data_IF_127648205810
#
_entry.id   IF_127648205810
#
_cell.length_a   1.000
_cell.length_b   1.000
_cell.length_c   1.000
_cell.angle_alpha   90.00
_cell.angle_beta   90.00
_cell.angle_gamma   90.00
#
_symmetry.space_group_name_H-M   'P 1'
#
loop_
_entity.id
_entity.type
_entity.pdbx_description
1 polymer ?
#
# COMPACT_ATOMS: atom_id res chain seq x y z
N UNK A 1 66.08 57.39 -31.33
CA UNK A 1 64.63 57.54 -30.99
C UNK A 1 63.65 56.45 -31.51
N UNK A 2 63.94 55.95 -32.49
CA UNK A 2 63.13 54.31 -33.07
C UNK A 2 63.22 53.37 -32.24
N UNK A 3 64.28 53.05 -31.22
CA UNK A 3 64.14 51.86 -30.33
C UNK A 3 63.12 52.10 -29.17
N UNK A 4 63.09 53.55 -28.68
CA UNK A 4 62.20 53.44 -27.42
C UNK A 4 60.57 53.74 -27.99
N UNK A 5 60.32 53.88 -29.03
CA UNK A 5 58.64 53.64 -29.51
C UNK A 5 58.13 52.08 -29.65
N UNK A 6 59.22 51.57 -30.04
CA UNK A 6 59.44 49.58 -29.94
C UNK A 6 58.98 49.51 -29.02
N UNK A 7 59.91 49.51 -27.92
CA UNK A 7 59.91 49.46 -26.69
C UNK A 7 57.90 49.78 -25.90
N UNK A 8 57.98 51.09 -25.74
CA UNK A 8 56.35 51.63 -25.89
C UNK A 8 55.45 50.78 -26.34
N UNK A 9 55.08 50.63 -27.33
CA UNK A 9 54.38 49.57 -28.00
C UNK A 9 54.64 48.18 -27.34
N UNK A 10 55.37 47.54 -26.85
CA UNK A 10 55.32 46.44 -26.73
C UNK A 10 55.28 46.08 -25.13
N UNK A 11 55.08 47.63 -24.26
CA UNK A 11 54.58 47.25 -23.02
C UNK A 11 53.37 47.95 -22.95
N UNK A 12 52.72 48.33 -23.86
CA UNK A 12 50.94 48.76 -24.20
C UNK A 12 50.39 47.37 -24.94
N UNK A 13 51.17 46.84 -25.21
CA UNK A 13 50.91 45.40 -25.65
C UNK A 13 50.51 44.36 -24.86
N UNK A 14 51.39 44.35 -23.58
CA UNK A 14 51.50 43.41 -22.30
C UNK A 14 50.48 43.97 -21.61
N UNK A 15 50.27 45.50 -21.24
CA UNK A 15 49.46 46.13 -20.06
C UNK A 15 47.63 46.17 -20.81
N UNK A 16 47.74 46.17 -21.78
CA UNK A 16 46.59 45.60 -22.73
C UNK A 16 46.01 43.93 -22.94
N UNK A 17 47.00 43.16 -22.61
CA UNK A 17 46.87 41.96 -22.49
C UNK A 17 46.88 41.77 -20.45
N UNK A 18 47.25 42.22 -19.93
CA UNK A 18 47.02 42.08 -18.35
C UNK A 18 45.61 42.90 -18.05
N UNK A 19 44.95 43.91 -18.51
CA UNK A 19 43.88 44.27 -18.29
C UNK A 19 42.99 43.59 -18.69
N UNK A 20 43.00 42.58 -20.18
CA UNK A 20 42.02 41.77 -20.86
C UNK A 20 42.02 40.59 -19.48
N UNK A 21 43.16 39.88 -19.03
CA UNK A 21 43.40 38.94 -17.72
C UNK A 21 42.87 38.93 -17.08
N UNK A 22 42.67 40.83 -16.10
CA UNK A 22 41.86 41.05 -15.38
C UNK A 22 40.65 40.83 -14.91
N UNK A 23 39.81 41.85 -16.30
CA UNK A 23 38.67 41.44 -16.83
C UNK A 23 38.23 40.41 -16.81
N UNK A 24 39.21 39.17 -17.51
CA UNK A 24 38.59 37.78 -17.51
C UNK A 24 38.23 37.59 -16.04
N UNK A 25 39.41 37.52 -15.15
CA UNK A 25 38.90 36.96 -13.56
C UNK A 25 38.14 37.68 -13.16
N UNK A 26 37.77 38.69 -12.95
CA UNK A 26 36.92 39.32 -12.60
C UNK A 26 35.08 39.17 -12.94
N UNK A 27 35.11 38.52 -14.39
CA UNK A 27 34.37 37.98 -14.89
C UNK A 27 33.80 36.30 -14.44
N UNK A 28 35.02 35.97 -14.44
CA UNK A 28 34.81 34.62 -13.29
C UNK A 28 34.45 34.60 -12.39
N UNK A 29 35.29 35.90 -11.06
CA UNK A 29 35.12 35.83 -9.86
C UNK A 29 33.21 36.22 -9.68
N UNK A 30 32.52 37.22 -10.55
CA UNK A 30 30.92 37.63 -10.35
C UNK A 30 30.27 36.53 -11.17
N UNK A 31 30.53 35.44 -11.98
CA UNK A 31 30.20 34.55 -12.92
C UNK A 31 29.75 33.24 -11.03
N UNK A 32 31.23 33.11 -10.38
CA UNK A 32 30.92 32.25 -9.09
C UNK A 32 30.21 32.73 -8.32
N UNK A 33 30.85 34.07 -7.73
CA UNK A 33 29.41 34.50 -6.53
C UNK A 33 28.10 34.55 -7.17
N UNK A 34 27.78 34.92 -8.29
CA UNK A 34 26.05 34.49 -8.76
C UNK A 34 25.78 33.12 -8.72
N UNK A 35 26.43 32.33 -8.88
CA UNK A 35 26.72 30.99 -8.74
C UNK A 35 26.18 30.52 -7.37
N UNK A 36 27.59 31.03 -6.06
CA UNK A 36 26.72 30.66 -5.21
C UNK A 36 26.01 31.47 -4.32
N UNK A 37 25.64 32.63 -4.78
CA UNK A 37 24.28 33.07 -4.33
C UNK A 37 23.42 32.99 -4.23
N UNK A 38 22.91 32.07 -5.98
CA UNK A 38 21.98 31.61 -6.40
C UNK A 38 21.66 29.67 -5.58
N UNK A 39 23.12 29.54 -5.14
CA UNK A 39 23.21 28.30 -4.22
C UNK A 39 22.21 28.36 -2.62
N UNK A 40 23.30 29.45 -1.95
CA UNK A 40 23.05 29.95 -1.11
C UNK A 40 21.20 30.10 -1.07
N UNK A 41 20.91 31.02 -1.78
CA UNK A 41 19.33 31.31 -1.84
C UNK A 41 18.25 30.13 -2.04
N UNK A 42 18.67 29.22 -2.53
CA UNK A 42 18.28 28.06 -2.51
C UNK A 42 17.94 26.53 -1.03
N UNK A 43 19.11 27.03 -0.87
CA UNK A 43 19.48 26.25 0.31
C UNK A 43 18.62 27.04 1.62
N UNK A 44 18.26 28.30 1.49
CA UNK A 44 17.66 29.28 2.59
C UNK A 44 16.32 28.84 2.53
N UNK A 45 15.81 28.76 1.08
CA UNK A 45 14.20 28.11 0.82
C UNK A 45 13.89 26.77 1.35
N UNK A 46 14.84 25.93 1.31
CA UNK A 46 14.85 24.50 1.14
C UNK A 46 14.60 24.33 2.81
N UNK A 47 14.92 25.18 3.89
CA UNK A 47 15.25 25.18 5.18
C UNK A 47 14.17 25.83 5.23
N UNK A 48 13.70 26.82 4.93
CA UNK A 48 12.39 27.89 5.50
C UNK A 48 10.66 26.81 5.45
N UNK A 49 11.23 26.26 3.99
CA UNK A 49 9.87 25.33 4.19
C UNK A 49 9.85 23.99 4.63
N UNK A 50 11.41 24.13 5.27
CA UNK A 50 11.78 22.59 6.28
C UNK A 50 10.96 23.27 7.73
N UNK A 51 11.46 24.50 7.91
CA UNK A 51 10.55 24.95 9.11
C UNK A 51 8.80 25.09 9.04
N UNK A 52 8.46 25.73 7.80
CA UNK A 52 6.99 25.99 7.53
C UNK A 52 6.29 24.47 7.94
N UNK A 53 7.06 23.25 7.68
CA UNK A 53 6.33 21.84 7.53
C UNK A 53 6.72 21.23 9.10
N UNK A 54 7.58 21.96 9.91
CA UNK A 54 7.58 21.23 11.26
C UNK A 54 6.71 22.39 11.98
N UNK A 55 6.60 23.94 11.71
CA UNK A 55 5.58 23.80 12.33
C UNK A 55 3.93 23.44 12.19
N UNK A 56 3.15 23.33 11.16
CA UNK A 56 2.46 22.89 10.72
C UNK A 56 2.28 21.44 11.19
N UNK A 57 3.24 20.65 11.49
CA UNK A 57 3.24 19.64 11.93
C UNK A 57 3.14 19.62 13.30
N UNK A 58 3.99 20.24 14.35
CA UNK A 58 3.52 21.12 15.41
C UNK A 58 1.97 21.28 15.42
N UNK A 59 1.45 22.13 15.11
CA UNK A 59 0.38 22.91 15.05
C UNK A 59 -0.60 21.61 14.93
N UNK A 60 -0.75 20.63 14.05
CA UNK A 60 -1.13 19.20 13.62
C UNK A 60 -1.17 18.35 15.18
N UNK A 61 0.17 18.02 15.54
CA UNK A 61 0.31 17.06 16.22
C UNK A 61 -0.41 17.52 17.63
N UNK A 62 -0.50 18.92 17.97
CA UNK A 62 -1.27 19.88 19.05
C UNK A 62 -2.77 19.72 18.83
N UNK A 63 -2.83 19.85 17.76
CA UNK A 63 -4.58 19.33 17.37
C UNK A 63 -5.25 17.84 17.54
N UNK A 64 -3.95 16.84 17.42
CA UNK A 64 -4.39 16.25 17.68
C UNK A 64 -4.41 15.13 18.91
N UNK A 65 -3.28 15.87 19.43
CA UNK A 65 -3.13 15.60 20.68
C UNK A 65 -4.55 16.10 21.62
N UNK A 66 -5.06 17.03 21.63
CA UNK A 66 -6.27 17.57 21.90
C UNK A 66 -7.37 17.20 22.20
N UNK A 67 -7.32 15.94 20.64
CA UNK A 67 -8.68 15.46 20.49
C UNK A 67 -9.24 14.11 20.91
N UNK A 68 -7.14 13.71 21.21
CA UNK A 68 -7.16 12.04 21.43
C UNK A 68 -7.66 12.20 22.98
N UNK A 69 -6.65 13.83 24.04
CA UNK A 69 -7.13 14.11 25.65
C UNK A 69 -8.64 14.41 25.52
N UNK A 70 -9.43 14.84 24.54
CA UNK A 70 -11.19 14.50 24.87
C UNK A 70 -11.60 13.47 24.59
N UNK A 71 -11.29 12.45 23.63
CA UNK A 71 -11.66 11.37 23.16
C UNK A 71 -10.97 10.31 24.81
N UNK A 72 -10.14 10.37 24.96
CA UNK A 72 -9.41 9.78 26.15
C UNK A 72 -10.79 10.10 27.86
N UNK A 73 -11.07 11.69 28.02
CA UNK A 73 -11.83 12.35 28.80
C UNK A 73 -13.18 11.49 28.63
N UNK A 74 -13.76 11.73 27.85
CA UNK A 74 -15.19 10.97 27.23
C UNK A 74 -15.33 9.21 27.62
N UNK A 75 -14.13 8.62 27.21
CA UNK A 75 -14.13 6.99 27.15
C UNK A 75 -13.67 6.98 29.07
N UNK A 76 -13.53 7.82 29.90
CA UNK A 76 -12.77 7.80 30.96
C UNK A 76 -14.37 8.23 32.09
N UNK A 77 -14.99 9.06 31.34
CA UNK A 77 -16.12 9.61 32.09
C UNK A 77 -17.27 8.37 31.76
N UNK A 78 -17.64 7.84 30.98
CA UNK A 78 -18.39 6.51 29.88
C UNK A 78 -17.83 5.53 30.95
N UNK A 79 -16.70 5.24 31.33
CA UNK A 79 -16.62 4.26 32.09
C UNK A 79 -16.84 4.15 33.85
N UNK A 80 -16.18 5.50 34.08
CA UNK A 80 -17.25 5.89 35.03
C UNK A 80 -18.13 5.61 35.66
N UNK A 81 -19.12 6.03 34.49
CA UNK A 81 -20.77 6.06 34.58
C UNK A 81 -21.19 4.61 34.61
N UNK A 82 -20.25 3.82 33.96
CA UNK A 82 -20.47 2.46 33.64
C UNK A 82 -20.61 1.72 35.21
N UNK A 83 -18.99 2.23 36.17
CA UNK A 83 -19.05 1.54 36.89
C UNK A 83 -19.93 1.91 38.20
N UNK A 84 -20.66 2.99 38.18
CA UNK A 84 -21.39 3.69 39.09
C UNK A 84 -22.83 3.42 39.02
N UNK A 85 -23.45 2.85 37.41
CA UNK A 85 -24.47 1.67 37.58
C UNK A 85 -24.31 0.37 37.38
N UNK A 86 -22.84 -0.34 37.32
CA UNK A 86 -23.03 -1.42 37.73
C UNK A 86 -23.31 -1.66 39.38
N UNK A 87 -22.32 -0.83 40.00
CA UNK A 87 -22.38 -0.92 41.10
C UNK A 87 -24.15 -0.63 42.48
N UNK A 88 -24.57 0.36 41.28
CA UNK A 88 -26.16 0.37 41.40
C UNK A 88 -27.04 -0.41 41.39
N UNK A 89 -26.81 -1.45 40.23
CA UNK A 89 -27.11 -2.46 40.05
C UNK A 89 -26.94 -3.70 40.62
N UNK A 90 -25.81 -3.68 41.30
CA UNK A 90 -25.58 -4.65 42.42
C UNK A 90 -26.01 -4.18 43.71
N UNK A 91 -26.02 -3.32 43.96
CA UNK A 91 -27.39 -3.10 45.16
C UNK A 91 -28.60 -2.74 45.01
N UNK A 92 -28.98 -3.05 44.11
CA UNK A 92 -30.81 -3.59 43.19
C UNK A 92 -30.56 -4.88 43.94
N UNK A 93 -29.91 -5.73 43.16
CA UNK A 93 -29.70 -6.87 43.44
C UNK A 93 -29.87 -7.62 44.48
N UNK A 94 -28.70 -6.96 45.33
CA UNK A 94 -28.11 -7.95 46.71
C UNK A 94 -29.95 -7.23 47.68
N UNK A 95 -30.50 -6.33 47.39
CA UNK A 95 -31.81 -5.46 47.64
C UNK A 95 -32.73 -6.60 47.54
N UNK A 96 -32.72 -7.21 46.18
CA UNK A 96 -33.79 -8.04 45.79
C UNK A 96 -33.77 -9.75 46.41
N UNK A 97 -32.32 -9.80 46.09
CA UNK A 97 -31.91 -11.68 46.96
C UNK A 97 -32.38 -11.09 48.42
N UNK A 98 -31.66 -10.40 49.07
CA UNK A 98 -32.45 -9.93 50.73
C UNK A 98 -34.12 -10.13 50.76
N UNK A 99 -35.07 -9.45 50.05
CA UNK A 99 -36.33 -9.87 49.82
C UNK A 99 -36.79 -11.23 49.27
N UNK A 100 -36.42 -11.39 48.39
CA UNK A 100 -36.04 -12.58 47.99
C UNK A 100 -36.14 -13.76 48.94
N UNK A 101 -35.00 -13.99 50.12
CA UNK A 101 -34.51 -14.71 50.97
C UNK A 101 -35.79 -14.41 52.61
N UNK A 102 -35.41 -13.09 52.64
CA UNK A 102 -37.07 -12.84 53.78
C UNK A 102 -38.64 -13.19 52.89
N UNK A 103 -39.14 -13.18 51.61
CA UNK A 103 -39.99 -14.21 51.09
C UNK A 103 -39.85 -15.90 51.21
N UNK A 104 -38.26 -16.28 50.99
CA UNK A 104 -38.16 -17.80 50.70
C UNK A 104 -38.31 -18.39 52.69
N UNK A 105 -37.61 -17.67 53.67
CA UNK A 105 -37.94 -17.87 54.94
C UNK A 105 -39.23 -18.19 55.49
N UNK A 106 -40.46 -17.98 54.96
CA UNK A 106 -41.85 -18.72 54.73
C UNK A 106 -41.88 -19.88 54.49
N UNK A 107 -42.55 -20.24 55.33
CA UNK A 107 -42.17 -22.14 54.81
C UNK A 107 -43.46 -22.35 53.79
N UNK A 108 -42.48 -22.90 52.65
CA UNK A 108 -43.66 -23.69 51.11
C UNK A 108 -42.69 -24.68 51.33
N UNK A 109 -43.23 -25.95 51.56
CA UNK A 109 -42.88 -27.19 51.64
C UNK A 109 -42.06 -27.70 50.21
N UNK A 110 -41.37 -28.90 50.56
CA UNK A 110 -40.65 -29.18 49.23
C UNK A 110 -41.40 -30.15 48.43
N UNK A 111 -40.84 -29.72 46.99
CA UNK A 111 -40.69 -30.30 45.83
C UNK A 111 -40.40 -29.43 44.43
N UNK A 112 -39.59 -30.15 43.68
CA UNK A 112 -39.31 -30.04 42.76
C UNK A 112 -37.83 -29.74 41.69
N UNK A 113 -38.25 -31.28 41.42
CA UNK A 113 -36.36 -31.49 40.51
C UNK A 113 -36.21 -30.83 39.30
N UNK A 114 -35.08 -30.27 39.48
CA UNK A 114 -34.19 -29.46 38.49
C UNK A 114 -33.31 -30.39 37.44
N UNK A 115 -34.06 -30.10 36.37
CA UNK A 115 -32.63 -30.84 35.47
C UNK A 115 -31.83 -29.69 34.97
N UNK A 116 -30.63 -30.05 35.12
CA UNK A 116 -29.37 -28.93 34.82
C UNK A 116 -29.41 -29.20 32.88
N UNK A 117 -29.60 -28.03 32.50
CA UNK A 117 -28.85 -28.28 31.09
C UNK A 117 -27.47 -27.07 30.96
N UNK A 118 -26.73 -27.42 30.78
CA UNK A 118 -25.33 -26.88 30.62
C UNK A 118 -25.35 -26.07 28.99
N UNK A 119 -25.61 -25.34 28.57
CA UNK A 119 -24.88 -24.92 27.12
C UNK A 119 -24.54 -23.29 27.35
N UNK A 120 -23.71 -23.06 28.07
CA UNK A 120 -22.81 -22.05 27.56
C UNK A 120 -21.84 -21.41 27.54
N UNK A 121 -20.92 -22.27 26.78
CA UNK A 121 -19.37 -22.20 26.53
C UNK A 121 -19.22 -22.43 24.85
N UNK A 122 -19.36 -21.60 24.31
CA UNK A 122 -18.88 -21.60 22.68
C UNK A 122 -19.40 -19.91 22.16
N UNK A 123 -18.58 -19.09 22.44
CA UNK A 123 -19.07 -17.52 21.71
C UNK A 123 -18.23 -16.91 21.89
N UNK A 124 -16.75 -16.85 22.41
CA UNK A 124 -15.64 -15.89 22.46
C UNK A 124 -14.35 -15.94 22.20
N UNK A 125 -14.23 -16.85 21.09
CA UNK A 125 -13.39 -16.96 20.10
C UNK A 125 -12.58 -17.26 19.43
N UNK A 126 -13.64 -16.19 17.99
CA UNK A 126 -13.11 -16.13 16.85
C UNK A 126 -13.50 -14.66 16.71
N UNK A 127 -13.19 -13.64 17.44
CA UNK A 127 -12.48 -12.01 17.26
C UNK A 127 -10.56 -12.67 17.24
N UNK A 128 -10.42 -13.12 16.20
CA UNK A 128 -8.95 -13.38 15.44
C UNK A 128 -8.58 -12.58 14.44
N UNK A 129 -8.18 -11.54 15.27
CA UNK A 129 -7.29 -10.14 14.29
C UNK A 129 -7.62 -9.94 13.26
N UNK A 130 -8.42 -10.62 12.41
CA UNK A 130 -8.99 -10.62 11.21
C UNK A 130 -10.73 -8.62 10.94
N UNK A 131 -10.44 -8.18 12.50
CA UNK A 131 -11.75 -7.64 12.53
C UNK A 131 -10.36 -6.21 12.82
N UNK A 132 -9.32 -6.31 13.11
CA UNK A 132 -9.07 -5.17 13.56
C UNK A 132 -8.06 -4.54 12.54
N UNK A 133 -7.98 -5.54 11.30
CA UNK A 133 -7.64 -4.23 9.91
C UNK A 133 -9.08 -4.44 9.09
N UNK A 134 -9.28 -2.92 9.33
CA UNK A 134 -10.32 -2.70 8.35
C UNK A 134 -10.42 -3.44 7.17
N UNK A 135 -11.97 -4.21 6.54
CA UNK A 135 -11.85 -4.83 5.69
C UNK A 135 -11.02 -4.00 4.08
N UNK A 136 -10.37 -4.67 3.04
CA UNK A 136 -9.69 -4.18 2.43
C UNK A 136 -10.98 -3.52 1.34
N UNK A 137 -12.22 -4.16 1.76
CA UNK A 137 -13.51 -3.43 1.32
C UNK A 137 -13.92 -2.04 1.96
N UNK A 138 -14.02 -2.27 3.34
CA UNK A 138 -14.34 -1.02 3.89
C UNK A 138 -13.41 0.35 3.48
N UNK A 139 -11.76 -0.34 3.52
CA UNK A 139 -10.41 1.28 3.61
C UNK A 139 -11.06 1.65 1.75
N UNK A 140 -11.52 0.26 0.85
CA UNK A 140 -11.55 1.48 -0.46
C UNK A 140 -12.91 1.74 -0.63
N UNK A 141 -14.10 2.05 0.25
CA UNK A 141 -15.23 2.38 0.45
C UNK A 141 -14.82 4.02 1.36
N UNK A 142 -13.82 4.02 2.38
CA UNK A 142 -13.40 5.05 2.82
C UNK A 142 -12.78 6.28 2.08
N UNK A 143 -11.84 5.02 1.45
CA UNK A 143 -11.29 5.96 0.80
C UNK A 143 -11.84 6.69 -0.62
N UNK A 144 -12.95 6.01 -1.42
CA UNK A 144 -13.96 6.59 -1.95
C UNK A 144 -15.01 7.95 -1.81
N UNK A 145 -14.99 7.82 0.01
CA UNK A 145 -15.69 8.77 0.64
C UNK A 145 -14.92 10.01 0.59
N UNK A 146 -13.48 9.75 1.07
CA UNK A 146 -12.69 10.52 1.61
C UNK A 146 -12.29 11.59 -0.41
N UNK A 147 -12.06 10.92 -1.29
CA UNK A 147 -11.91 11.18 -2.29
C UNK A 147 -13.16 11.99 -2.83
N UNK A 148 -14.65 12.04 -2.49
CA UNK A 148 -15.65 12.46 -3.19
C UNK A 148 -15.59 13.62 -2.00
N UNK A 149 -15.32 13.58 -1.21
CA UNK A 149 -15.71 14.93 -0.35
C UNK A 149 -13.97 15.67 -0.75
N UNK A 150 -13.01 15.53 -1.22
CA UNK A 150 -11.82 16.29 -1.15
C UNK A 150 -11.95 16.90 -2.74
N UNK A 151 -12.88 15.79 -3.63
CA UNK A 151 -13.21 16.45 -5.02
C UNK A 151 -14.53 17.06 -5.40
N UNK A 152 -14.51 18.09 -5.21
CA UNK A 152 -16.11 18.69 -4.96
C UNK A 152 -15.85 18.64 -6.56
N UNK A 153 -18.05 18.26 -7.14
CA UNK A 153 -18.45 18.63 -8.01
C UNK A 153 -18.75 19.87 -8.50
N UNK A 154 -18.33 19.87 -9.91
CA UNK A 154 -17.95 21.28 -10.21
C UNK A 154 -19.30 21.92 -11.24
N UNK A 155 -20.08 22.81 -10.27
CA UNK A 155 -20.78 23.48 -10.69
C UNK A 155 -20.68 24.18 -12.14
N UNK A 156 -20.87 24.30 -12.98
CA UNK A 156 -20.91 25.17 -13.97
C UNK A 156 -22.33 25.64 -14.91
N UNK A 157 -23.10 25.37 -14.25
CA UNK A 157 -24.77 25.98 -14.61
C UNK A 157 -24.23 27.55 -14.14
N UNK A 158 -25.01 28.57 -15.44
CA UNK A 158 -25.05 29.85 -14.94
C UNK A 158 -23.98 30.91 -14.70
N UNK A 159 -22.33 29.96 -14.85
CA UNK A 159 -21.31 30.88 -14.90
C UNK A 159 -21.30 31.72 -16.29
N UNK A 160 -20.79 33.09 -15.67
CA UNK A 160 -20.23 33.73 -17.44
C UNK A 160 -18.61 33.33 -17.74
N UNK A 161 -18.18 33.83 -18.75
CA UNK A 161 -17.28 33.94 -19.40
C UNK A 161 -16.16 34.48 -18.48
N UNK A 162 -15.92 35.14 -17.89
CA UNK A 162 -14.99 35.97 -16.66
C UNK A 162 -14.68 34.59 -15.49
N UNK A 163 -16.09 34.07 -15.11
CA UNK A 163 -15.98 33.55 -13.60
C UNK A 163 -15.71 32.23 -14.36
N UNK A 164 -15.89 32.04 -15.22
CA UNK A 164 -15.05 30.48 -15.69
C UNK A 164 -13.60 30.62 -15.61
N UNK A 165 -13.39 31.54 -16.28
CA UNK A 165 -11.54 31.94 -16.12
C UNK A 165 -10.71 31.82 -14.98
N UNK A 166 -11.56 32.64 -14.17
CA UNK A 166 -11.22 32.53 -12.54
C UNK A 166 -11.34 30.99 -11.97
N UNK A 167 -12.48 30.20 -12.02
CA UNK A 167 -12.57 29.45 -11.80
C UNK A 167 -11.34 27.95 -12.59
N UNK A 168 -11.01 27.99 -13.50
CA UNK A 168 -10.05 27.46 -13.96
C UNK A 168 -8.97 27.69 -13.56
N UNK A 169 -7.98 29.16 -13.33
CA UNK A 169 -6.97 29.38 -12.94
C UNK A 169 -6.64 28.81 -11.52
N UNK A 170 -8.18 29.03 -10.51
CA UNK A 170 -7.61 28.22 -9.26
C UNK A 170 -7.90 26.75 -9.24
N UNK A 171 -8.89 26.37 -10.28
CA UNK A 171 -8.71 24.60 -10.47
C UNK A 171 -7.00 24.40 -10.72
N UNK A 172 -6.20 25.06 -11.62
CA UNK A 172 -4.95 24.89 -12.19
C UNK A 172 -3.99 25.04 -10.83
N UNK A 173 -4.20 26.35 -10.15
CA UNK A 173 -3.13 26.36 -8.71
C UNK A 173 -3.11 25.41 -7.88
N UNK A 174 -4.70 25.08 -7.79
CA UNK A 174 -4.93 23.56 -6.67
C UNK A 174 -4.38 22.38 -7.24
N UNK A 175 -4.25 22.01 -8.23
CA UNK A 175 -3.71 21.31 -9.07
C UNK A 175 -2.21 20.81 -9.39
N UNK A 176 -1.44 22.20 -9.01
CA UNK A 176 0.05 22.24 -9.23
C UNK A 176 0.57 21.91 -7.79
N UNK A 177 -0.67 22.75 -6.81
CA UNK A 177 -0.18 22.44 -5.27
C UNK A 177 -0.27 20.75 -4.86
N UNK A 178 -1.49 19.79 -5.43
CA UNK A 178 -1.61 18.40 -5.16
C UNK A 178 -0.04 17.87 -5.97
N UNK A 179 -0.22 18.26 -7.33
CA UNK A 179 0.84 17.27 -7.54
C UNK A 179 2.28 17.52 -7.45
N UNK A 180 2.50 18.99 -6.57
CA UNK A 180 4.03 18.87 -5.11
C UNK A 180 3.43 17.89 -4.14
N UNK A 181 2.40 17.83 -3.49
CA UNK A 181 2.36 17.15 -2.35
C UNK A 181 2.45 15.80 -2.80
N UNK A 182 1.80 15.11 -3.86
CA UNK A 182 1.86 13.61 -4.67
C UNK A 182 3.80 13.44 -4.57
N UNK A 183 4.24 14.08 -5.12
CA UNK A 183 5.74 14.19 -5.43
C UNK A 183 6.19 13.98 -4.10
N UNK A 184 6.26 14.66 -3.19
CA UNK A 184 6.25 14.63 -1.66
C UNK A 184 6.31 13.42 -1.03
N UNK A 185 4.94 13.14 -1.16
CA UNK A 185 4.74 11.71 -0.57
C UNK A 185 5.20 10.09 -1.41
N UNK A 186 5.16 10.25 -2.95
CA UNK A 186 6.24 9.35 -3.36
C UNK A 186 7.73 9.15 -2.97
N UNK A 187 8.31 10.51 -2.82
CA UNK A 187 9.61 10.62 -2.26
C UNK A 187 9.99 9.97 -0.83
N UNK A 188 8.97 9.92 0.30
CA UNK A 188 8.38 9.61 1.74
C UNK A 188 8.79 8.10 1.31
N UNK A 189 7.54 7.50 0.73
CA UNK A 189 7.21 6.04 0.23
C UNK A 189 8.10 5.10 -0.21
N UNK A 190 8.53 5.73 -1.41
CA UNK A 190 10.62 4.74 -1.79
C UNK A 190 11.40 5.13 -0.69
N UNK A 191 11.71 6.30 0.12
CA UNK A 191 12.47 6.10 1.10
C UNK A 191 11.97 4.79 2.62
N UNK A 192 10.80 4.89 2.68
CA UNK A 192 9.89 3.73 3.55
C UNK A 192 10.30 2.49 3.11
N UNK A 193 9.82 2.37 2.15
CA UNK A 193 10.19 1.18 0.86
C UNK A 193 11.61 0.31 1.06
N UNK A 194 12.92 1.51 1.19
CA UNK A 194 14.32 1.41 1.08
C UNK A 194 14.63 0.71 2.35
N UNK A 195 14.14 1.60 3.39
CA UNK A 195 14.34 1.08 4.91
C UNK A 195 13.73 -0.26 5.11
N UNK A 196 12.44 -0.04 4.69
CA UNK A 196 11.53 -1.87 4.87
C UNK A 196 12.55 -3.24 4.43
N UNK A 197 13.17 -2.50 3.14
CA UNK A 197 13.78 -3.99 2.78
C UNK A 197 14.94 -4.16 3.22
N UNK A 198 15.86 -3.10 3.90
CA UNK A 198 17.08 -3.50 4.41
C UNK A 198 16.87 -3.97 6.00
N UNK A 199 15.77 -3.75 6.38
CA UNK A 199 15.21 -4.31 8.18
C UNK A 199 14.76 -5.53 8.07
N UNK A 200 14.33 -6.15 6.79
CA UNK A 200 13.93 -7.36 6.01
C UNK A 200 15.05 -8.11 5.79
N UNK A 201 16.08 -7.33 5.26
CA UNK A 201 17.88 -8.16 4.71
C UNK A 201 18.56 -8.66 5.79
N UNK A 202 18.66 -7.41 6.86
CA UNK A 202 18.81 -7.63 8.12
C UNK A 202 18.49 -8.47 9.49
N UNK A 203 16.99 -8.64 9.59
CA UNK A 203 16.45 -9.76 9.58
C UNK A 203 16.74 -10.93 9.39
N UNK A 204 17.32 -11.29 8.04
CA UNK A 204 17.00 -12.67 7.27
C UNK A 204 18.88 -12.53 7.66
N UNK A 205 19.45 -11.73 7.50
CA UNK A 205 21.35 -12.08 8.43
C UNK A 205 21.06 -12.15 9.60
N UNK A 206 20.66 -11.68 10.68
CA UNK A 206 20.24 -12.00 12.05
C UNK A 206 19.78 -13.74 12.04
N UNK A 207 18.51 -14.23 11.40
CA UNK A 207 18.27 -15.51 11.35
C UNK A 207 19.13 -16.35 10.72
N UNK A 208 19.99 -16.04 9.97
CA UNK A 208 20.82 -16.73 9.16
C UNK A 208 21.95 -17.34 10.25
N UNK A 209 22.35 -16.59 11.62
CA UNK A 209 23.64 -16.45 12.04
C UNK A 209 22.63 -17.65 13.59
N UNK A 210 21.57 -17.61 14.24
CA UNK A 210 20.68 -17.88 14.68
C UNK A 210 20.32 -19.99 14.42
N UNK A 211 19.96 -20.26 13.07
CA UNK A 211 20.13 -21.29 12.06
C UNK A 211 21.19 -22.63 12.29
N UNK A 212 22.18 -22.29 13.21
CA UNK A 212 23.11 -23.05 13.28
C UNK A 212 22.84 -24.11 14.65
N UNK A 213 22.31 -23.86 15.25
CA UNK A 213 21.03 -24.96 16.15
C UNK A 213 19.93 -25.45 16.25
N UNK A 214 19.42 -26.27 15.40
CA UNK A 214 18.27 -26.79 15.45
C UNK A 214 17.41 -26.01 15.28
N UNK A 215 16.74 -26.25 14.19
CA UNK A 215 14.95 -26.74 13.62
C UNK A 215 15.19 -26.88 12.02
N UNK A 216 14.86 -27.89 11.77
CA UNK A 216 14.28 -28.19 9.96
C UNK A 216 13.31 -27.60 10.24
N UNK A 217 13.26 -27.35 8.80
CA UNK A 217 11.93 -26.60 8.14
C UNK A 217 11.90 -25.20 7.98
N UNK A 218 13.25 -24.74 6.97
CA UNK A 218 12.62 -23.45 6.21
C UNK A 218 12.72 -24.10 4.43
N UNK A 219 11.88 -24.79 3.96
CA UNK A 219 11.89 -25.03 2.73
C UNK A 219 12.62 -24.16 1.87
N UNK A 220 13.47 -23.98 1.52
CA UNK A 220 14.61 -23.57 0.62
C UNK A 220 13.87 -24.69 -1.02
N UNK A 221 13.48 -23.60 -1.64
CA UNK A 221 13.05 -24.27 -3.18
C UNK A 221 14.03 -25.36 -3.96
N UNK A 222 13.38 -26.70 -3.71
CA UNK A 222 14.15 -27.76 -3.86
C UNK A 222 15.06 -27.61 -5.35
N UNK A 223 14.41 -26.61 -6.28
CA UNK A 223 15.40 -26.00 -7.39
C UNK A 223 17.10 -25.91 -7.37
N UNK A 224 17.28 -25.16 -5.99
CA UNK A 224 18.48 -25.04 -5.46
C UNK A 224 19.75 -26.18 -5.82
N UNK A 225 20.46 -26.76 -6.43
CA UNK A 225 20.82 -27.63 -6.84
C UNK A 225 22.46 -27.50 -6.07
N UNK A 226 22.23 -27.66 -4.52
CA UNK A 226 23.85 -27.15 -4.00
C UNK A 226 24.66 -27.84 -4.73
N UNK A 227 25.11 -29.33 -5.53
CA UNK A 227 26.13 -29.83 -6.02
C UNK A 227 26.44 -29.03 -7.21
N UNK A 228 25.28 -28.16 -8.50
CA UNK A 228 25.65 -27.56 -9.42
C UNK A 228 26.74 -26.28 -8.98
N UNK A 229 26.50 -25.75 -7.59
CA UNK A 229 27.08 -24.78 -7.16
C UNK A 229 28.62 -25.06 -6.92
N UNK A 230 28.80 -26.18 -6.79
CA UNK A 230 30.05 -27.01 -6.72
C UNK A 230 30.99 -27.09 -7.73
N UNK A 231 30.21 -27.71 -8.53
CA UNK A 231 31.08 -28.35 -9.82
C UNK A 231 30.14 -28.09 -11.04
N UNK A 232 30.18 -27.06 -11.70
CA UNK A 232 30.33 -26.01 -12.68
C UNK A 232 30.16 -27.05 -14.15
N UNK A 233 30.44 -28.11 -13.72
CA UNK A 233 31.00 -29.08 -15.25
C UNK A 233 29.74 -29.98 -15.16
N UNK A 234 29.06 -30.30 -14.06
CA UNK A 234 28.58 -31.47 -13.69
C UNK A 234 27.07 -31.54 -14.82
N UNK A 235 26.76 -32.02 -15.71
CA UNK A 235 24.99 -31.82 -16.19
C UNK A 235 23.76 -31.95 -15.23
N UNK A 236 22.94 -31.72 -15.64
CA UNK A 236 21.54 -31.28 -14.25
C UNK A 236 21.42 -32.68 -14.24
N UNK A 237 20.79 -32.53 -13.00
CA UNK A 237 20.16 -34.01 -12.20
C UNK A 237 18.58 -34.04 -13.24
N UNK A 238 18.56 -35.21 -13.22
CA UNK A 238 17.90 -35.89 -14.05
C UNK A 238 16.35 -36.24 -12.72
N UNK A 239 15.46 -35.34 -12.78
CA UNK A 239 14.45 -35.80 -11.64
C UNK A 239 13.34 -37.39 -12.18
N UNK A 240 13.99 -38.21 -11.46
CA UNK A 240 12.93 -39.38 -11.50
C UNK A 240 12.12 -39.67 -11.58
N UNK A 241 11.51 -38.68 -10.74
CA UNK A 241 9.96 -38.77 -10.19
C UNK A 241 9.50 -37.49 -9.91
N UNK A 242 7.81 -37.46 -10.00
CA UNK A 242 7.61 -36.16 -10.28
C UNK A 242 7.40 -35.61 -8.89
N UNK A 243 7.55 -34.05 -9.07
CA UNK A 243 7.27 -33.13 -7.49
C UNK A 243 6.39 -33.35 -6.95
N UNK A 244 5.18 -33.99 -7.48
CA UNK A 244 3.87 -34.27 -6.99
C UNK A 244 3.64 -35.89 -6.76
N UNK A 245 4.42 -36.70 -6.85
CA UNK A 245 4.61 -38.23 -6.29
C UNK A 245 4.54 -38.33 -4.79
N UNK A 246 5.55 -37.33 -4.06
CA UNK A 246 5.51 -37.38 -3.02
C UNK A 246 4.65 -36.75 -2.01
N UNK A 247 3.34 -36.62 -2.75
CA UNK A 247 2.18 -36.28 -1.73
C UNK A 247 1.66 -37.13 -1.39
N UNK A 248 1.18 -37.29 0.01
CA UNK A 248 0.60 -38.47 0.73
C UNK A 248 -1.22 -38.78 0.58
N UNK A 249 -0.88 -40.04 -0.61
CA UNK A 249 -2.70 -39.46 -0.82
C UNK A 249 -3.49 -39.75 0.41
N UNK A 250 -4.05 -39.14 0.67
CA UNK A 250 -5.54 -38.90 1.53
C UNK A 250 -6.50 -40.14 1.13
N UNK A 251 -6.91 -40.03 -0.25
CA UNK A 251 -7.93 -40.89 -0.44
C UNK A 251 -8.09 -42.13 0.46
N UNK A 252 -9.26 -42.45 0.58
CA UNK A 252 -9.30 -44.18 0.79
C UNK A 252 -9.09 -45.15 -0.28
N UNK A 253 -8.52 -46.49 0.07
CA UNK A 253 -8.35 -47.22 -0.69
C UNK A 253 -9.49 -47.50 -2.31
N UNK A 254 -10.69 -47.77 -1.84
CA UNK A 254 -11.57 -47.52 -2.89
C UNK A 254 -11.54 -46.40 -3.72
N UNK A 255 -11.30 -45.16 -3.17
CA UNK A 255 -10.90 -43.67 -3.70
C UNK A 255 -9.83 -43.82 -4.79
N UNK A 256 -8.69 -44.47 -4.54
CA UNK A 256 -7.31 -44.84 -5.45
C UNK A 256 -7.53 -46.03 -6.70
N UNK A 257 -8.58 -46.43 -5.99
CA UNK A 257 -8.56 -47.92 -7.14
C UNK A 257 -9.35 -47.48 -8.18
N UNK A 258 -10.65 -46.55 -8.29
CA UNK A 258 -11.59 -46.35 -8.75
C UNK A 258 -10.42 -45.08 -9.69
N UNK A 259 -9.52 -44.24 -9.11
CA UNK A 259 -8.87 -43.49 -9.73
C UNK A 259 -7.56 -43.45 -10.89
N UNK A 260 -7.35 -45.07 -10.37
CA UNK A 260 -6.30 -45.92 -11.30
C UNK A 260 -6.82 -46.41 -12.12
N UNK A 261 -8.16 -46.90 -12.44
CA UNK A 261 -9.15 -47.66 -13.37
C UNK A 261 -9.22 -46.48 -14.23
N UNK A 262 -9.42 -45.25 -13.91
CA UNK A 262 -10.13 -44.22 -14.92
C UNK A 262 -8.61 -43.85 -15.66
N UNK A 263 -7.40 -44.07 -15.02
CA UNK A 263 -6.39 -43.62 -15.52
C UNK A 263 -6.23 -44.51 -16.67
N UNK A 264 -6.12 -45.61 -16.20
CA UNK A 264 -5.75 -46.82 -17.34
C UNK A 264 -6.57 -46.91 -18.52
N UNK A 265 -8.00 -45.97 -18.97
CA UNK A 265 -8.86 -45.32 -19.60
C UNK A 265 -7.71 -45.27 -20.55
N UNK A 266 -7.97 -45.77 -21.85
CA UNK A 266 -7.30 -44.81 -22.99
C UNK A 266 -8.11 -43.57 -23.40
N UNK A 267 -7.39 -42.51 -23.62
CA UNK A 267 -8.10 -41.50 -24.11
C UNK A 267 -8.67 -40.92 -24.95
N UNK A 268 -10.08 -40.47 -25.39
CA UNK A 268 -10.80 -40.46 -26.55
C UNK A 268 -9.49 -39.73 -27.44
N UNK A 269 -9.97 -39.88 -28.64
CA UNK A 269 -8.67 -39.28 -29.89
C UNK A 269 -9.62 -38.15 -29.97
N UNK A 270 -8.73 -37.28 -30.58
CA UNK A 270 -8.51 -36.25 -30.60
C UNK A 270 -9.78 -35.37 -31.52
N UNK A 271 -11.02 -34.82 -31.86
CA UNK A 271 -11.81 -34.36 -32.43
C UNK A 271 -11.17 -33.85 -33.00
N UNK A 272 -10.65 -33.64 -34.51
CA UNK A 272 -10.20 -32.43 -35.01
C UNK A 272 -11.46 -31.89 -36.13
N UNK A 273 -11.49 -31.32 -35.58
CA UNK A 273 -12.19 -29.63 -36.68
C UNK A 273 -11.90 -29.73 -37.51
N UNK A 274 -12.73 -30.44 -39.24
CA UNK A 274 -12.29 -30.35 -40.51
C UNK A 274 -13.22 -28.98 -40.83
N UNK A 275 -12.06 -27.91 -40.63
CA UNK A 275 -13.45 -26.24 -41.43
C UNK A 275 -13.10 -26.45 -42.75
N UNK A 276 -14.03 -26.51 -43.43
CA UNK A 276 -14.01 -26.48 -44.47
C UNK A 276 -14.14 -25.80 -45.07
N UNK A 277 -13.13 -25.24 -46.46
CA UNK A 277 -12.66 -24.02 -46.76
C UNK A 277 -14.33 -23.40 -47.87
N UNK A 278 -13.81 -22.13 -47.48
CA UNK A 278 -15.23 -21.25 -48.24
C UNK A 278 -14.89 -20.97 -49.44
N UNK A 279 -16.11 -21.82 -50.46
CA UNK A 279 -16.05 -21.04 -51.74
C UNK A 279 -16.71 -20.20 -52.46
N UNK A 280 -15.59 -19.34 -52.88
CA UNK A 280 -15.78 -18.31 -53.44
C UNK A 280 -17.02 -18.68 -55.00
N UNK A 281 -17.67 -17.61 -54.82
CA UNK A 281 -19.14 -17.94 -55.57
C UNK A 281 -20.49 -17.53 -55.23
N UNK A 282 -21.02 -16.18 -55.54
CA UNK A 282 -21.98 -15.69 -54.90
C UNK A 282 -22.57 -14.37 -55.30
N UNK A 283 -21.92 -13.88 -56.30
CA UNK A 283 -22.27 -12.48 -57.30
C UNK A 283 -22.77 -12.61 -58.44
N UNK A 284 -24.10 -13.39 -58.32
CA UNK A 284 -25.23 -13.33 -59.58
C UNK A 284 -26.34 -13.84 -59.16
N UNK A 285 -27.11 -13.32 -58.02
CA UNK A 285 -28.52 -13.56 -57.76
C UNK A 285 -29.72 -12.69 -57.94
N UNK A 286 -29.50 -11.14 -58.03
CA UNK A 286 -29.91 -9.81 -57.46
C UNK A 286 -30.26 -9.15 -58.48
N UNK A 287 -30.42 -9.57 -60.13
CA UNK A 287 -30.78 -9.73 -61.27
C UNK A 287 -32.22 -10.07 -61.87
N UNK A 288 -32.21 -11.13 -60.81
CA UNK A 288 -33.56 -11.74 -62.00
C UNK A 288 -35.14 -11.88 -61.03
N UNK A 289 -35.35 -10.90 -59.95
CA UNK A 289 -36.46 -10.25 -59.25
C UNK A 289 -37.30 -8.87 -59.75
N UNK A 290 -36.51 -8.29 -60.83
CA UNK A 290 -36.77 -7.12 -61.26
C UNK A 290 -37.81 -7.01 -62.51
N UNK A 291 -37.91 -8.23 -63.60
CA UNK A 291 -38.41 -8.42 -64.81
C UNK A 291 -40.11 -9.01 -64.93
N UNK A 292 -40.34 -9.22 -63.32
CA UNK A 292 -42.04 -9.83 -63.44
C UNK A 292 -42.87 -8.91 -62.84
N UNK A 293 -42.63 -7.81 -63.16
CA UNK A 293 -43.85 -6.36 -62.66
C UNK A 293 -43.54 -5.72 -63.63
N UNK A 294 -44.03 -6.11 -64.82
CA UNK A 294 -45.28 -5.59 -65.51
C UNK A 294 -46.20 -6.47 -66.28
#
# INVERSE_FOLDING_TARGET
MPCCVVQEAKQARLEKQRQELAEYEEMRRAEREKEYAEIAALKEKRVQRAKEREEEEKKWAVLRSQEEARRKADDEERRRKKQEEEKRNKEDRDRKKREAEERLNKPKGPNFVITKRSDAEKLDSVMSKEELQKSKEQLEEEKRAILSQRIQPLTLEGMDASKLLEKARELQEHIRRLEGDKYDLEQRYKRQQYDMIELAERARQMNKGKGKRGVSAVQVDESFDRLADKFTGAPPKIQLCSKYERHTDHRTYVERKVLFEDLAKEPPPPEIQHVRPVSEGGEQEEAAVAAEAE
#
